data_IF_269698908583
#
_entry.id   IF_269698908583
#
_cell.length_a   1.000
_cell.length_b   1.000
_cell.length_c   1.000
_cell.angle_alpha   90.00
_cell.angle_beta   90.00
_cell.angle_gamma   90.00
#
_symmetry.space_group_name_H-M   'P 1'
#
loop_
_entity.id
_entity.type
_entity.pdbx_description
1 polymer ?
#
# COMPACT_ATOMS: atom_id res chain seq x y z
N UNK A 1 -7.02 -33.63 -18.58
CA UNK A 1 -6.35 -34.48 -18.01
C UNK A 1 -7.19 -34.03 -16.45
N UNK A 2 -7.06 -34.88 -15.79
CA UNK A 2 -7.43 -35.00 -13.98
C UNK A 2 -6.38 -35.55 -13.39
N UNK A 3 -5.74 -34.66 -12.06
CA UNK A 3 -5.17 -35.35 -11.48
C UNK A 3 -5.68 -35.95 -9.82
N UNK A 4 -6.28 -37.02 -9.39
CA UNK A 4 -6.47 -36.92 -8.00
C UNK A 4 -5.63 -37.79 -6.72
N UNK A 5 -5.28 -37.32 -6.15
CA UNK A 5 -4.39 -38.25 -4.95
C UNK A 5 -5.31 -37.93 -3.35
N UNK A 6 -6.19 -38.73 -2.93
CA UNK A 6 -6.57 -38.31 -1.89
C UNK A 6 -5.86 -38.14 -0.06
N UNK A 7 -4.50 -38.59 -0.18
CA UNK A 7 -3.50 -38.59 0.61
C UNK A 7 -2.61 -37.86 -0.02
N UNK A 8 -2.85 -36.52 -1.14
CA UNK A 8 -1.94 -35.75 -1.34
C UNK A 8 -1.22 -35.59 -2.51
N UNK A 9 -0.57 -34.92 -3.10
CA UNK A 9 0.01 -34.69 -4.75
C UNK A 9 1.11 -33.75 -4.67
N UNK A 10 2.16 -33.83 -5.24
CA UNK A 10 2.99 -33.07 -4.82
C UNK A 10 3.88 -33.18 -6.48
N UNK A 11 4.60 -31.59 -6.55
CA UNK A 11 5.17 -31.69 -7.64
C UNK A 11 6.23 -30.79 -8.00
N UNK A 12 7.22 -31.23 -8.39
CA UNK A 12 9.03 -30.50 -7.58
C UNK A 12 10.17 -30.87 -8.83
N UNK A 13 11.03 -29.96 -9.12
CA UNK A 13 11.83 -30.04 -10.06
C UNK A 13 12.87 -29.07 -9.70
N UNK A 14 14.14 -29.81 -10.06
CA UNK A 14 15.20 -28.73 -9.35
C UNK A 14 15.75 -27.26 -10.40
N UNK A 15 14.82 -27.33 -11.47
CA UNK A 15 15.02 -26.12 -12.44
C UNK A 15 13.57 -24.89 -12.26
N UNK A 16 12.93 -25.55 -12.93
CA UNK A 16 11.47 -24.44 -12.94
C UNK A 16 9.97 -24.90 -13.24
N UNK A 17 9.24 -24.87 -12.37
CA UNK A 17 7.71 -25.30 -12.92
C UNK A 17 7.08 -23.91 -12.83
N UNK A 18 6.54 -24.18 -14.25
CA UNK A 18 5.64 -23.59 -14.53
C UNK A 18 4.13 -23.95 -14.62
N UNK A 19 3.03 -22.84 -14.28
CA UNK A 19 1.97 -22.86 -14.57
C UNK A 19 1.14 -22.04 -15.56
N UNK A 20 0.43 -22.41 -16.08
CA UNK A 20 0.15 -21.11 -17.33
C UNK A 20 -1.69 -21.84 -17.30
N UNK A 21 -2.22 -21.08 -18.07
CA UNK A 21 -3.74 -21.33 -18.22
C UNK A 21 -4.11 -20.52 -19.01
N UNK A 22 -5.26 -20.19 -20.07
CA UNK A 22 -5.93 -19.01 -20.97
C UNK A 22 -6.94 -18.42 -20.29
N UNK A 23 -7.54 -19.10 -19.50
CA UNK A 23 -8.56 -18.53 -18.35
C UNK A 23 -8.05 -18.01 -16.83
N UNK A 24 -7.90 -18.78 -16.44
CA UNK A 24 -8.11 -18.87 -15.09
C UNK A 24 -6.75 -19.93 -14.03
N UNK A 25 -6.63 -19.59 -13.10
CA UNK A 25 -5.77 -20.43 -12.13
C UNK A 25 -6.52 -20.31 -10.72
N UNK A 26 -7.19 -21.64 -10.47
CA UNK A 26 -7.60 -21.41 -9.08
C UNK A 26 -7.32 -21.98 -8.33
N UNK A 27 -6.51 -21.54 -7.34
CA UNK A 27 -5.92 -22.51 -5.82
C UNK A 27 -6.35 -21.87 -4.68
N UNK A 28 -7.44 -23.13 -4.07
CA UNK A 28 -8.24 -23.49 -3.19
C UNK A 28 -7.29 -24.31 -2.14
N UNK A 29 -7.60 -23.93 -0.99
CA UNK A 29 -7.39 -25.13 0.49
C UNK A 29 -8.23 -24.31 1.57
N UNK A 30 -8.52 -25.76 2.22
CA UNK A 30 -9.66 -25.71 3.33
C UNK A 30 -8.75 -25.38 4.30
N UNK A 31 -7.72 -25.11 4.55
CA UNK A 31 -6.74 -24.91 5.59
C UNK A 31 -6.29 -23.90 5.60
N UNK A 32 -4.60 -24.23 4.90
CA UNK A 32 -3.92 -23.02 4.36
C UNK A 32 -3.45 -22.90 2.95
N UNK A 33 -3.12 -21.51 2.36
CA UNK A 33 -2.23 -21.71 1.56
C UNK A 33 -1.06 -21.08 1.64
N UNK A 34 0.19 -21.77 1.39
CA UNK A 34 1.71 -20.77 1.97
C UNK A 34 2.14 -20.72 0.09
N UNK A 35 2.71 -19.44 0.24
CA UNK A 35 3.72 -19.31 -1.01
C UNK A 35 5.12 -18.89 -0.55
N UNK A 36 6.25 -19.53 -0.90
CA UNK A 36 7.42 -19.23 -0.07
C UNK A 36 8.39 -19.05 -1.42
N UNK A 37 9.25 -17.84 -1.36
CA UNK A 37 10.32 -18.08 -2.66
C UNK A 37 11.67 -17.65 -1.83
N UNK A 38 12.33 -17.95 -2.15
CA UNK A 38 14.04 -17.80 -1.55
C UNK A 38 14.67 -16.54 -1.89
N UNK A 39 13.96 -15.94 -2.52
CA UNK A 39 14.92 -14.71 -3.53
C UNK A 39 13.53 -12.75 -3.55
N UNK A 40 12.72 -13.81 -4.25
CA UNK A 40 11.45 -13.11 -4.77
C UNK A 40 10.17 -13.47 -5.05
N UNK A 41 9.06 -12.91 -4.22
CA UNK A 41 7.75 -12.86 -5.01
C UNK A 41 7.45 -11.42 -5.72
N UNK A 42 6.99 -11.97 -6.72
CA UNK A 42 6.29 -11.02 -7.84
C UNK A 42 5.25 -11.60 -8.25
N UNK A 43 4.18 -10.55 -7.84
CA UNK A 43 2.88 -10.45 -8.22
C UNK A 43 2.10 -9.30 -9.34
N UNK A 44 1.75 -9.45 -10.25
CA UNK A 44 1.78 -8.64 -11.49
C UNK A 44 0.58 -9.03 -11.90
N UNK A 45 -0.33 -7.74 -11.88
CA UNK A 45 -2.06 -8.43 -12.38
C UNK A 45 -2.51 -7.33 -13.43
N UNK A 46 -3.58 -7.10 -14.39
CA UNK A 46 -4.07 -7.12 -15.58
C UNK A 46 -5.03 -4.99 -14.79
N UNK A 47 -5.49 -5.84 -14.04
CA UNK A 47 -6.73 -5.37 -13.49
C UNK A 47 -6.47 -4.68 -12.05
N UNK A 48 -6.50 -5.51 -11.06
CA UNK A 48 -6.47 -5.51 -9.54
C UNK A 48 -6.30 -6.80 -8.77
N UNK A 49 -5.49 -6.10 -7.62
CA UNK A 49 -5.51 -7.04 -6.34
C UNK A 49 -6.35 -6.56 -5.31
N UNK A 50 -7.13 -7.90 -4.74
CA UNK A 50 -8.01 -8.08 -3.31
C UNK A 50 -7.66 -9.15 -2.66
N UNK A 51 -7.32 -8.56 -0.98
CA UNK A 51 -6.93 -9.22 0.02
C UNK A 51 -7.67 -9.04 0.77
N UNK A 52 -8.31 -9.94 1.38
CA UNK A 52 -9.46 -9.99 2.13
C UNK A 52 -9.29 -10.84 3.41
N UNK A 53 -9.70 -10.69 4.80
CA UNK A 53 -9.22 -11.52 5.62
C UNK A 53 -10.77 -11.52 6.17
N UNK A 54 -11.53 -12.46 5.81
CA UNK A 54 -12.97 -13.04 5.98
C UNK A 54 -12.98 -13.31 8.01
N UNK A 55 -12.16 -13.56 8.36
CA UNK A 55 -12.14 -14.22 9.74
C UNK A 55 -12.89 -15.40 9.87
N UNK A 56 -12.41 -16.34 10.25
CA UNK A 56 -13.33 -17.85 10.56
C UNK A 56 -12.27 -17.63 12.17
N UNK A 57 -13.40 -17.12 13.08
CA UNK A 57 -13.17 -17.37 14.56
C UNK A 57 -11.96 -15.87 15.37
N UNK A 58 -11.78 -15.92 16.39
CA UNK A 58 -11.31 -15.00 17.55
C UNK A 58 -9.97 -14.29 17.10
N UNK A 59 -9.40 -14.32 16.30
CA UNK A 59 -7.81 -13.86 15.80
C UNK A 59 -7.90 -13.76 13.91
N UNK A 60 -8.03 -12.48 13.62
CA UNK A 60 -8.29 -12.26 12.28
C UNK A 60 -7.04 -10.96 12.15
N UNK A 61 -5.69 -11.15 11.32
CA UNK A 61 -4.93 -10.00 10.60
C UNK A 61 -4.53 -10.23 9.44
N UNK A 62 -4.30 -8.83 8.38
CA UNK A 62 -3.47 -8.41 7.60
C UNK A 62 -2.50 -8.01 8.20
N UNK A 63 -1.14 -8.63 7.43
CA UNK A 63 0.26 -8.25 8.21
C UNK A 63 1.07 -7.95 6.59
N UNK A 64 1.70 -6.84 6.50
CA UNK A 64 2.35 -6.58 5.59
C UNK A 64 4.11 -5.90 6.53
N UNK A 65 4.81 -6.83 6.64
CA UNK A 65 6.11 -6.89 7.18
C UNK A 65 7.09 -7.08 6.33
N UNK A 66 8.39 -5.58 6.31
CA UNK A 66 9.28 -6.15 5.49
C UNK A 66 10.23 -6.26 7.11
N UNK A 67 11.30 -7.00 7.10
CA UNK A 67 12.24 -6.95 8.37
C UNK A 67 13.05 -5.77 7.76
N UNK A 68 13.35 -5.61 6.86
CA UNK A 68 14.77 -4.95 6.40
C UNK A 68 14.29 -4.32 5.06
N UNK A 69 14.96 -3.35 4.74
CA UNK A 69 14.44 -2.96 3.56
C UNK A 69 13.46 -1.60 3.89
N UNK A 70 13.18 -0.52 2.26
CA UNK A 70 12.09 -0.23 2.23
C UNK A 70 10.72 -0.63 1.82
N UNK A 71 9.53 -0.10 2.03
CA UNK A 71 8.12 -0.58 2.39
C UNK A 71 7.78 1.07 1.29
N UNK A 72 7.15 0.47 0.41
CA UNK A 72 6.71 1.49 -0.78
C UNK A 72 5.45 1.33 -1.19
N UNK A 73 4.10 2.49 -0.84
CA UNK A 73 2.99 1.75 -1.04
C UNK A 73 2.69 2.82 -1.92
N UNK A 74 1.98 3.06 -3.26
CA UNK A 74 1.58 4.20 -3.88
C UNK A 74 0.28 4.28 -4.51
N UNK A 75 -0.10 4.93 -5.08
CA UNK A 75 -1.71 5.14 -6.08
C UNK A 75 -0.84 6.12 -7.27
N UNK A 76 -0.02 5.33 -7.80
CA UNK A 76 0.12 6.63 -8.94
C UNK A 76 -0.16 7.41 -9.69
N UNK A 77 -1.73 7.12 -9.96
CA UNK A 77 -2.90 7.57 -10.66
C UNK A 77 -3.95 7.92 -10.09
N UNK A 78 -4.31 7.63 -8.76
CA UNK A 78 -5.66 7.39 -8.24
C UNK A 78 -5.42 7.62 -6.50
N UNK A 79 -6.55 7.79 -5.65
CA UNK A 79 -6.76 7.93 -4.50
C UNK A 79 -6.05 6.88 -3.72
N UNK A 80 -5.56 7.28 -2.42
CA UNK A 80 -5.25 6.16 -1.79
C UNK A 80 -5.87 6.40 -0.39
N UNK A 81 -6.85 5.24 0.77
CA UNK A 81 -7.12 5.37 1.67
C UNK A 81 -7.33 4.62 2.16
N UNK A 82 -6.74 5.02 4.07
CA UNK A 82 -6.88 3.99 5.08
C UNK A 82 -7.91 4.48 6.29
N UNK A 83 -8.51 3.53 6.56
CA UNK A 83 -9.49 3.84 7.34
C UNK A 83 -9.79 2.75 8.44
N UNK A 84 -9.76 2.71 9.38
CA UNK A 84 -10.22 1.75 10.29
C UNK A 84 -11.45 1.95 11.43
N UNK A 85 -12.15 1.02 11.92
CA UNK A 85 -13.09 1.49 13.15
C UNK A 85 -12.28 1.76 14.45
N UNK A 86 -11.35 1.28 14.82
CA UNK A 86 -10.36 1.98 16.02
C UNK A 86 -9.37 2.64 15.30
N UNK A 87 -8.23 3.07 15.96
CA UNK A 87 -6.92 3.74 15.68
C UNK A 87 -6.50 3.30 14.54
N UNK A 88 -5.83 4.19 14.23
CA UNK A 88 -4.86 4.62 13.11
C UNK A 88 -3.37 5.44 13.41
N UNK A 89 -2.00 4.26 13.74
CA UNK A 89 -0.98 4.38 14.08
C UNK A 89 -0.10 4.66 13.22
N UNK A 90 0.73 5.63 13.24
CA UNK A 90 1.78 6.22 12.17
C UNK A 90 2.87 6.78 13.01
N UNK A 91 3.70 5.92 13.24
CA UNK A 91 4.96 6.03 13.81
C UNK A 91 6.34 5.86 13.28
N UNK A 92 7.63 6.66 13.44
CA UNK A 92 9.10 7.01 13.46
C UNK A 92 9.02 7.06 14.65
N UNK A 93 10.43 5.32 14.74
CA UNK A 93 10.67 5.57 15.72
C UNK A 93 12.64 6.00 16.15
N UNK A 94 12.84 6.64 14.61
CA UNK A 94 14.10 6.83 14.66
C UNK A 94 14.30 8.57 13.71
N UNK A 95 13.64 8.25 13.56
CA UNK A 95 13.47 9.50 11.89
C UNK A 95 12.07 10.58 12.53
N UNK A 96 12.02 11.60 10.97
CA UNK A 96 10.73 11.79 10.76
C UNK A 96 9.51 10.95 10.17
N UNK A 97 8.51 11.94 10.52
CA UNK A 97 7.19 11.57 9.59
C UNK A 97 7.43 13.09 8.57
N UNK A 98 6.95 12.45 7.20
CA UNK A 98 6.77 13.70 6.79
C UNK A 98 5.55 13.52 5.43
N UNK A 99 4.36 14.48 6.16
CA UNK A 99 3.14 14.37 5.32
C UNK A 99 3.45 15.92 4.27
N UNK A 100 3.11 15.86 3.43
CA UNK A 100 3.30 16.96 1.78
C UNK A 100 1.94 16.69 1.45
N UNK A 101 0.62 17.53 0.63
CA UNK A 101 -0.17 17.88 -0.42
C UNK A 101 0.13 18.66 -1.03
N UNK A 102 -0.08 19.02 -2.39
CA UNK A 102 -0.10 19.69 -3.65
C UNK A 102 -1.14 20.84 -2.75
N UNK A 103 -2.15 20.47 -2.53
CA UNK A 103 -3.21 21.73 -1.98
C UNK A 103 -3.34 21.36 -1.08
N UNK A 104 -4.13 20.96 -0.37
CA UNK A 104 -4.03 20.64 0.96
C UNK A 104 -3.89 19.84 2.04
N UNK A 105 -3.49 20.16 3.14
CA UNK A 105 -3.61 18.92 4.23
C UNK A 105 -4.59 19.75 5.15
N UNK A 106 -5.89 18.60 5.73
CA UNK A 106 -6.63 19.22 6.77
C UNK A 106 -6.74 17.94 7.91
N UNK A 107 -6.46 18.38 9.16
CA UNK A 107 -6.54 17.43 10.63
C UNK A 107 -7.31 17.48 10.88
N UNK A 108 -8.54 17.13 11.17
CA UNK A 108 -10.04 16.89 11.43
C UNK A 108 -10.40 16.19 12.72
N UNK A 109 -11.65 16.28 13.64
CA UNK A 109 -11.90 15.88 14.81
C UNK A 109 -13.21 15.40 14.90
N UNK A 110 -14.60 14.79 14.49
CA UNK A 110 -16.06 14.70 14.35
C UNK A 110 -16.47 16.04 15.47
N UNK A 111 -15.89 16.47 16.71
CA UNK A 111 -16.06 17.61 17.29
C UNK A 111 -16.04 18.94 16.56
N UNK A 112 -15.74 19.08 15.53
CA UNK A 112 -15.59 20.09 15.28
C UNK A 112 -14.41 21.26 15.19
N UNK A 113 -13.29 20.52 15.50
CA UNK A 113 -12.09 21.01 15.73
C UNK A 113 -10.92 21.02 14.64
N UNK A 114 -10.40 21.54 13.94
CA UNK A 114 -9.34 21.05 12.46
C UNK A 114 -8.31 22.17 12.31
N UNK A 115 -6.93 21.84 11.94
CA UNK A 115 -5.97 22.52 11.22
C UNK A 115 -5.96 22.13 10.27
N UNK A 116 -5.73 23.39 9.55
CA UNK A 116 -5.67 22.99 7.66
C UNK A 116 -4.34 23.87 6.95
N UNK A 117 -3.95 23.21 5.96
CA UNK A 117 -2.82 24.16 5.33
C UNK A 117 -3.22 24.23 3.72
N UNK A 118 -3.72 24.96 3.25
CA UNK A 118 -4.29 25.50 2.30
C UNK A 118 -3.92 26.77 1.60
N UNK A 119 -3.27 26.88 0.06
CA UNK A 119 -3.15 28.32 -0.48
C UNK A 119 -2.13 29.08 0.53
N UNK A 120 -1.04 28.56 0.89
CA UNK A 120 -0.07 29.42 2.12
C UNK A 120 -0.33 29.87 3.29
N UNK A 121 -1.83 29.23 3.57
CA UNK A 121 -2.21 29.71 5.21
C UNK A 121 -2.21 28.30 6.23
N UNK A 122 -1.99 28.83 6.68
CA UNK A 122 -2.51 27.95 8.17
C UNK A 122 -3.74 28.39 9.07
N UNK A 123 -4.55 27.26 9.02
CA UNK A 123 -5.81 27.72 9.82
C UNK A 123 -5.77 26.61 11.10
N UNK A 124 -6.14 27.26 12.34
CA UNK A 124 -6.77 26.45 13.61
C UNK A 124 -7.64 26.61 14.10
N UNK A 125 -9.11 26.03 14.05
CA UNK A 125 -10.31 26.16 14.71
C UNK A 125 -10.58 24.74 15.54
N UNK A 126 -11.59 25.56 16.44
CA UNK A 126 -12.06 24.82 17.15
C UNK A 126 -13.65 25.44 17.98
N UNK A 127 -14.26 24.86 18.29
CA UNK A 127 -15.27 25.42 18.83
C UNK A 127 -15.35 25.80 20.57
N UNK A 128 -13.87 24.84 21.23
CA UNK A 128 -13.75 25.49 22.58
C UNK A 128 -12.60 26.34 22.73
N UNK A 129 -11.33 25.91 23.78
CA UNK A 129 -10.19 26.73 23.56
C UNK A 129 -9.13 25.84 22.78
N UNK A 130 -8.41 26.82 22.36
CA UNK A 130 -6.94 26.45 22.01
C UNK A 130 -6.47 26.72 22.84
N UNK A 131 -5.36 26.11 23.81
CA UNK A 131 -4.29 25.81 24.62
C UNK A 131 -2.86 25.97 23.89
N UNK A 132 -2.64 27.32 23.92
CA UNK A 132 -1.12 27.30 23.76
C UNK A 132 0.25 27.31 24.23
N UNK A 133 0.57 26.85 24.95
CA UNK A 133 1.47 26.78 26.12
C UNK A 133 2.85 26.75 25.23
N UNK A 134 3.83 27.49 25.94
CA UNK A 134 5.56 27.64 25.61
C UNK A 134 6.08 29.52 26.51
N UNK A 135 7.84 28.67 26.60
CA UNK A 135 8.27 30.21 27.09
C UNK A 135 8.26 31.30 26.40
N UNK A 136 8.20 31.10 25.34
CA UNK A 136 8.17 32.03 24.42
C UNK A 136 7.72 31.96 23.08
N UNK A 137 7.09 32.70 22.80
CA UNK A 137 5.94 32.70 21.05
C UNK A 137 7.14 34.11 20.49
N UNK A 138 7.61 33.24 19.46
CA UNK A 138 7.98 34.40 17.99
C UNK A 138 7.08 34.71 17.31
N UNK A 139 6.70 35.38 16.50
CA UNK A 139 5.78 35.98 15.90
C UNK A 139 6.36 37.00 14.42
N UNK A 140 7.67 36.84 14.20
CA UNK A 140 8.31 37.20 13.25
C UNK A 140 8.30 37.94 11.98
N UNK A 141 6.74 36.99 11.59
CA UNK A 141 6.64 37.15 10.11
C UNK A 141 6.64 36.10 9.03
N UNK A 142 6.40 36.24 7.95
CA UNK A 142 6.13 35.40 6.95
C UNK A 142 7.41 34.61 6.69
N UNK A 143 7.34 32.89 6.82
CA UNK A 143 8.46 32.22 6.59
C UNK A 143 7.91 30.52 5.00
N UNK A 144 8.83 30.51 4.20
CA UNK A 144 7.82 29.32 3.43
C UNK A 144 8.92 28.37 3.38
N UNK A 145 8.42 27.28 3.30
CA UNK A 145 9.44 25.89 2.73
C UNK A 145 8.91 24.91 1.74
N UNK A 146 9.27 24.55 0.60
CA UNK A 146 9.05 24.00 -0.43
C UNK A 146 9.40 22.80 -0.63
N UNK A 147 8.85 21.55 -0.59
CA UNK A 147 8.64 19.83 -0.75
C UNK A 147 9.10 19.36 -1.98
N UNK A 148 9.90 19.11 -2.48
CA UNK A 148 9.43 18.71 -4.15
C UNK A 148 8.56 17.74 -4.04
N UNK A 149 7.49 17.23 -5.13
CA UNK A 149 6.60 16.46 -5.05
C UNK A 149 7.03 15.29 -5.67
N UNK A 150 6.70 14.29 -5.71
CA UNK A 150 7.40 12.69 -6.32
C UNK A 150 6.27 13.16 -7.91
N UNK A 151 6.99 13.12 -9.03
CA UNK A 151 7.03 13.04 -10.31
C UNK A 151 6.53 11.40 -10.60
N UNK A 152 5.74 10.81 -10.57
CA UNK A 152 5.13 9.69 -11.50
C UNK A 152 5.15 9.57 -12.75
N UNK A 153 5.81 8.89 -13.13
CA UNK A 153 5.65 8.73 -15.23
C UNK A 153 4.17 8.10 -15.11
N UNK A 154 4.12 9.04 -15.97
CA UNK A 154 2.47 9.33 -16.79
C UNK A 154 2.03 8.41 -17.77
N UNK A 155 0.75 7.57 -17.47
CA UNK A 155 0.66 6.07 -18.31
C UNK A 155 1.52 4.97 -18.77
N UNK A 156 2.91 4.91 -18.48
CA UNK A 156 3.89 3.72 -19.26
C UNK A 156 3.66 2.83 -18.64
N UNK A 157 3.15 1.99 -17.98
CA UNK A 157 2.81 0.35 -17.48
C UNK A 157 2.54 0.08 -19.30
N UNK A 158 3.35 -0.60 -19.97
CA UNK A 158 3.07 -1.57 -20.95
C UNK A 158 2.28 -2.82 -21.03
N UNK A 159 1.10 -2.16 -21.07
CA UNK A 159 0.23 -3.26 -21.10
C UNK A 159 0.30 -4.36 -22.05
N UNK A 160 0.69 -3.98 -23.00
CA UNK A 160 1.00 -4.59 -24.36
C UNK A 160 1.94 -5.94 -23.79
N UNK A 161 2.98 -5.74 -23.41
CA UNK A 161 4.11 -6.15 -22.94
C UNK A 161 4.14 -7.25 -21.74
N UNK A 162 2.69 -7.16 -20.99
CA UNK A 162 2.48 -8.04 -19.73
C UNK A 162 1.58 -9.03 -20.41
N UNK A 163 0.59 -8.50 -21.78
CA UNK A 163 -0.43 -9.31 -22.52
C UNK A 163 0.69 -10.03 -23.50
N UNK A 164 1.95 -9.94 -23.89
CA UNK A 164 2.75 -10.54 -24.65
C UNK A 164 3.40 -12.06 -23.58
N UNK A 165 3.74 -11.49 -22.60
CA UNK A 165 4.44 -12.45 -21.79
C UNK A 165 3.46 -13.12 -21.44
N UNK A 166 1.97 -13.12 -21.11
CA UNK A 166 1.03 -14.30 -21.08
C UNK A 166 0.66 -14.97 -22.08
N UNK A 167 0.41 -14.46 -23.12
CA UNK A 167 0.31 -15.31 -24.22
C UNK A 167 1.82 -15.92 -24.82
N UNK A 168 2.96 -15.91 -24.34
CA UNK A 168 4.48 -16.50 -24.49
C UNK A 168 4.45 -17.07 -23.51
N UNK A 169 3.75 -17.61 -22.23
CA UNK A 169 4.00 -17.89 -20.92
C UNK A 169 5.17 -17.98 -20.31
N UNK A 170 5.70 -16.54 -20.73
CA UNK A 170 7.50 -15.74 -20.32
C UNK A 170 7.43 -15.07 -19.32
N UNK A 171 8.28 -14.77 -18.57
CA UNK A 171 8.28 -13.86 -17.21
C UNK A 171 8.27 -12.26 -18.04
N UNK A 172 7.76 -11.52 -16.83
CA UNK A 172 7.51 -10.12 -17.21
C UNK A 172 9.12 -10.06 -17.09
N UNK A 173 10.06 -9.65 -18.21
CA UNK A 173 11.17 -9.33 -18.01
C UNK A 173 10.84 -7.66 -18.06
N UNK A 174 11.32 -6.61 -16.97
CA UNK A 174 11.60 -5.67 -16.60
C UNK A 174 12.53 -4.61 -17.93
N UNK A 175 11.66 -4.21 -18.30
CA UNK A 175 12.30 -2.42 -19.27
C UNK A 175 12.53 -1.64 -18.89
#
# INVERSE_FOLDING_TARGET
>A
MILSAPAGLAASTDNSLTLAAGSNIDQVAQRDLNQTSGRRWLHNVGQHISLFVAGVKDRVSLKLIAARGKVQLQAQSDAMELTADRDVTVTSCKDSITIAAKEEILLNVGGGAYIRMAGGNIEVHCPGTVSVKGAQHDLSGPASMTVPMPVFPGKQFCLQCMLNAIKSGAPLAGQ
#
